data_IF_480025652678
#
_entry.id   IF_480025652678
#
_cell.length_a   1.000
_cell.length_b   1.000
_cell.length_c   1.000
_cell.angle_alpha   90.00
_cell.angle_beta   90.00
_cell.angle_gamma   90.00
#
_symmetry.space_group_name_H-M   'P 1'
#
loop_
_entity.id
_entity.type
_entity.pdbx_description
1 polymer ?
#
# COMPACT_ATOMS: atom_id res chain seq x y z
N UNK A 1 -59.95 -55.10 31.80
CA UNK A 1 -61.19 -54.17 32.59
C UNK A 1 -60.24 -52.59 32.78
N UNK A 2 -60.17 -52.03 32.32
CA UNK A 2 -60.03 -50.61 32.72
C UNK A 2 -58.62 -49.76 32.50
N UNK A 3 -57.96 -48.97 32.13
CA UNK A 3 -59.15 -47.65 31.56
C UNK A 3 -57.62 -46.88 30.85
N UNK A 4 -57.60 -46.46 29.75
CA UNK A 4 -56.78 -45.35 28.97
C UNK A 4 -56.59 -44.25 30.00
N UNK A 5 -55.31 -43.88 30.21
CA UNK A 5 -55.34 -42.51 30.77
C UNK A 5 -54.20 -42.10 29.59
N UNK A 6 -54.82 -40.96 28.66
CA UNK A 6 -53.70 -40.06 28.32
C UNK A 6 -53.15 -39.05 28.70
N UNK A 7 -51.87 -38.41 28.80
CA UNK A 7 -51.32 -37.62 29.52
C UNK A 7 -50.50 -37.03 28.33
N UNK A 8 -51.04 -35.76 28.09
CA UNK A 8 -50.48 -34.90 26.72
C UNK A 8 -49.32 -34.09 26.96
N UNK A 9 -48.35 -34.03 25.60
CA UNK A 9 -47.48 -33.53 25.75
C UNK A 9 -47.43 -32.26 25.49
N UNK A 10 -46.66 -31.47 26.25
CA UNK A 10 -45.93 -30.01 25.42
C UNK A 10 -44.52 -30.31 25.35
N UNK A 11 -44.38 -30.01 23.93
CA UNK A 11 -43.09 -30.08 23.28
C UNK A 11 -42.95 -28.22 23.28
N UNK A 12 -41.46 -28.32 23.98
CA UNK A 12 -40.71 -26.75 23.63
C UNK A 12 -39.88 -26.81 24.60
N UNK A 13 -38.44 -27.13 23.68
CA UNK A 13 -37.00 -26.50 23.65
C UNK A 13 -36.23 -27.10 22.67
N UNK A 14 -36.21 -26.65 21.58
CA UNK A 14 -35.12 -27.34 20.84
C UNK A 14 -33.46 -26.09 21.29
N UNK A 15 -32.31 -26.93 20.45
CA UNK A 15 -30.96 -25.94 20.71
C UNK A 15 -30.57 -25.62 22.13
N UNK A 16 -29.73 -27.35 21.94
CA UNK A 16 -28.01 -26.80 22.38
C UNK A 16 -27.37 -27.05 21.20
N UNK A 17 -27.35 -25.41 20.91
CA UNK A 17 -26.09 -25.25 19.77
C UNK A 17 -24.56 -25.98 20.15
N UNK A 18 -24.46 -26.50 18.72
CA UNK A 18 -22.54 -26.87 18.75
C UNK A 18 -21.93 -25.77 18.68
N UNK A 19 -21.31 -25.61 19.86
CA UNK A 19 -20.40 -24.64 20.22
C UNK A 19 -18.75 -25.19 20.68
N UNK A 20 -18.28 -25.52 19.83
CA UNK A 20 -16.49 -25.64 19.63
C UNK A 20 -15.70 -26.16 19.11
N UNK A 21 -15.75 -25.78 17.27
CA UNK A 21 -15.30 -25.35 17.14
C UNK A 21 -14.82 -24.21 16.19
N UNK A 22 -13.98 -22.56 17.30
CA UNK A 22 -13.62 -21.76 17.10
C UNK A 22 -12.73 -21.29 17.66
N UNK A 23 -11.99 -21.92 17.59
CA UNK A 23 -10.17 -21.40 18.95
C UNK A 23 -9.34 -21.22 17.60
N UNK A 24 -9.45 -20.41 16.69
CA UNK A 24 -8.20 -19.95 15.85
C UNK A 24 -8.37 -18.70 16.68
N UNK A 25 -7.59 -18.52 17.58
CA UNK A 25 -6.82 -17.76 18.44
C UNK A 25 -6.08 -16.69 18.05
N UNK A 26 -6.96 -15.40 17.33
CA UNK A 26 -6.59 -14.21 16.55
C UNK A 26 -5.32 -13.53 16.75
N UNK A 27 -4.16 -14.03 16.38
CA UNK A 27 -2.87 -13.41 16.64
C UNK A 27 -3.46 -12.10 16.79
N UNK A 28 -3.25 -10.91 18.04
CA UNK A 28 -3.37 -9.47 17.46
C UNK A 28 -2.40 -9.01 16.83
N UNK A 29 -3.16 -8.71 15.19
CA UNK A 29 -2.75 -8.15 14.17
C UNK A 29 -2.07 -6.94 14.63
N UNK A 30 -0.77 -6.75 14.32
CA UNK A 30 0.07 -5.52 14.38
C UNK A 30 -0.66 -4.75 13.20
N UNK A 31 -0.96 -2.86 13.93
CA UNK A 31 -1.85 -2.22 12.95
C UNK A 31 -1.13 -1.85 11.69
N UNK A 32 0.46 -2.15 11.84
CA UNK A 32 0.93 -2.03 10.33
C UNK A 32 0.72 -3.07 9.47
N UNK A 33 0.10 -4.13 10.09
CA UNK A 33 0.42 -5.56 8.87
C UNK A 33 -0.36 -5.42 7.42
N UNK A 34 -1.48 -4.99 7.41
CA UNK A 34 -2.17 -4.50 6.07
C UNK A 34 -1.13 -3.73 5.66
N UNK A 35 -0.51 -2.89 5.86
CA UNK A 35 0.70 -1.69 5.31
C UNK A 35 1.63 -2.99 4.95
N UNK A 36 1.99 -3.74 5.58
CA UNK A 36 3.56 -4.38 4.99
C UNK A 36 3.29 -5.45 4.31
N UNK A 37 1.91 -6.24 4.07
CA UNK A 37 1.03 -6.70 3.32
C UNK A 37 1.26 -6.28 1.69
N UNK A 38 0.37 -4.69 2.05
CA UNK A 38 0.69 -4.37 0.59
C UNK A 38 1.53 -3.76 -0.10
N UNK A 39 2.60 -3.34 0.87
CA UNK A 39 3.98 -2.78 0.16
C UNK A 39 4.46 -4.06 -0.21
N UNK A 40 4.29 -5.31 -0.04
CA UNK A 40 5.18 -6.26 -0.19
C UNK A 40 4.54 -6.98 -1.91
N UNK A 41 3.17 -6.41 -1.86
CA UNK A 41 2.43 -6.63 -2.79
C UNK A 41 2.82 -5.70 -3.97
N UNK A 42 2.91 -4.27 -3.81
CA UNK A 42 3.54 -3.45 -4.75
C UNK A 42 4.75 -3.56 -4.97
N UNK A 43 5.56 -4.00 -4.50
CA UNK A 43 7.10 -4.63 -5.06
C UNK A 43 7.24 -5.29 -5.76
N UNK A 44 6.38 -6.57 -5.52
CA UNK A 44 6.79 -8.12 -6.17
C UNK A 44 5.75 -7.40 -7.36
N UNK A 45 4.82 -6.97 -7.34
CA UNK A 45 3.78 -6.29 -8.58
C UNK A 45 5.08 -5.62 -9.54
N UNK A 46 6.26 -4.95 -8.90
CA UNK A 46 7.01 -4.04 -9.98
C UNK A 46 6.21 -3.26 -10.58
N UNK A 47 5.11 -2.47 -10.29
CA UNK A 47 4.54 -1.49 -10.83
C UNK A 47 4.77 0.01 -10.38
N UNK A 48 5.27 0.88 -11.09
CA UNK A 48 4.84 2.26 -10.80
C UNK A 48 3.81 3.30 -10.16
N UNK A 49 2.68 2.31 -10.61
CA UNK A 49 1.80 2.77 -10.93
C UNK A 49 -0.17 1.89 -10.26
N UNK A 50 -1.00 2.01 -10.56
CA UNK A 50 -2.28 0.84 -11.21
C UNK A 50 -2.34 0.35 -9.48
N UNK A 51 -3.14 -0.41 -9.20
CA UNK A 51 -4.29 -0.57 -8.34
C UNK A 51 -3.45 -1.37 -6.65
N UNK A 52 -2.45 -2.01 -7.16
CA UNK A 52 -0.85 -2.19 -6.02
C UNK A 52 -0.70 -1.07 -5.32
N UNK A 53 -0.35 0.21 -6.23
CA UNK A 53 0.07 1.43 -5.83
C UNK A 53 -0.73 2.22 -4.82
N UNK A 54 -1.68 2.27 -5.31
CA UNK A 54 -3.39 2.71 -4.89
C UNK A 54 -3.96 2.26 -3.47
N UNK A 55 -3.67 0.88 -3.71
CA UNK A 55 -4.11 -0.18 -1.54
C UNK A 55 -2.80 0.24 -1.07
N UNK A 56 -1.76 -0.15 -1.51
CA UNK A 56 -0.56 0.36 -0.60
C UNK A 56 -0.46 1.89 -0.16
N UNK A 57 -0.69 2.76 -0.48
CA UNK A 57 -1.23 4.09 0.33
C UNK A 57 -2.61 4.20 0.86
N UNK A 58 -3.45 3.63 0.13
CA UNK A 58 -4.15 3.38 1.16
C UNK A 58 -4.48 2.64 2.52
N UNK A 59 -3.51 1.63 2.29
CA UNK A 59 -3.38 0.90 3.91
C UNK A 59 -2.50 2.09 4.55
N UNK A 60 -1.28 2.39 3.87
CA UNK A 60 -0.77 3.31 4.84
C UNK A 60 -1.55 4.29 5.56
N UNK A 61 -2.54 4.92 4.76
CA UNK A 61 -3.23 6.11 5.25
C UNK A 61 -4.54 5.41 6.38
N UNK A 62 -4.76 4.37 6.23
CA UNK A 62 -5.78 3.86 7.41
C UNK A 62 -4.65 3.35 8.41
N UNK A 63 -3.64 2.81 8.49
CA UNK A 63 -2.70 2.79 9.59
C UNK A 63 -2.45 4.25 10.18
N UNK A 64 -2.28 5.26 9.42
CA UNK A 64 -1.60 5.92 10.00
C UNK A 64 -2.63 6.93 10.57
N UNK A 65 -3.84 6.95 10.54
CA UNK A 65 -5.39 7.49 10.47
C UNK A 65 -5.48 7.03 11.94
N UNK A 66 -5.43 5.73 12.39
CA UNK A 66 -5.99 4.54 13.67
C UNK A 66 -4.97 4.90 14.69
N UNK A 67 -3.54 5.14 14.26
CA UNK A 67 -2.22 5.52 14.75
C UNK A 67 -2.17 7.17 15.36
N UNK A 68 -2.77 7.60 14.36
CA UNK A 68 -2.64 9.33 15.26
C UNK A 68 -4.01 9.40 15.96
N UNK A 69 -4.88 8.45 16.23
CA UNK A 69 -6.01 8.66 16.96
C UNK A 69 -6.05 8.14 18.69
N UNK A 70 -4.37 7.41 18.50
CA UNK A 70 -4.22 6.78 20.07
C UNK A 70 -3.40 8.35 20.65
N UNK A 71 -4.06 8.49 21.80
CA UNK A 71 -3.43 9.39 22.95
C UNK A 71 -1.88 8.77 23.03
N UNK A 72 -1.04 10.00 22.70
CA UNK A 72 0.40 9.36 23.21
C UNK A 72 1.36 8.68 22.30
N UNK A 73 0.67 7.90 20.89
CA UNK A 73 0.77 7.40 20.34
C UNK A 73 2.47 7.59 19.56
N UNK A 74 3.74 7.65 19.39
CA UNK A 74 5.00 7.89 18.84
C UNK A 74 4.44 7.41 17.36
N UNK A 75 4.93 8.38 16.59
CA UNK A 75 4.59 8.31 15.52
C UNK A 75 5.74 7.74 14.86
N UNK A 76 6.58 7.03 14.63
CA UNK A 76 8.04 6.69 14.67
C UNK A 76 7.75 6.18 13.47
N UNK A 77 7.03 5.10 13.88
CA UNK A 77 7.09 3.65 12.90
C UNK A 77 6.57 4.39 11.44
N UNK A 78 5.65 5.28 11.09
CA UNK A 78 5.00 5.61 10.43
C UNK A 78 5.72 6.19 9.50
N UNK A 79 6.25 7.28 10.06
CA UNK A 79 7.44 8.10 9.37
C UNK A 79 8.68 7.49 8.73
N UNK A 80 9.44 6.13 9.65
CA UNK A 80 10.71 5.56 8.80
C UNK A 80 9.59 4.45 7.79
N UNK A 81 8.31 4.09 7.89
CA UNK A 81 8.07 3.07 6.71
C UNK A 81 7.85 4.05 5.20
N UNK A 82 7.65 5.49 5.44
CA UNK A 82 7.41 6.22 4.42
C UNK A 82 8.78 6.34 3.64
N UNK A 83 9.64 6.79 4.62
CA UNK A 83 11.44 6.70 4.17
C UNK A 83 11.90 5.48 3.96
N UNK A 84 11.57 4.52 4.01
CA UNK A 84 11.79 3.06 3.34
C UNK A 84 11.05 2.78 2.29
N UNK A 85 9.72 3.23 2.28
CA UNK A 85 8.79 3.04 0.97
C UNK A 85 9.35 3.63 -0.08
N UNK A 86 9.90 4.98 0.41
CA UNK A 86 10.44 6.02 -0.41
C UNK A 86 11.86 5.19 -1.19
N UNK A 87 12.55 5.05 -0.42
CA UNK A 87 13.58 3.83 -0.51
C UNK A 87 13.65 2.67 -1.67
N UNK A 88 12.82 1.96 -1.57
CA UNK A 88 12.11 1.16 -2.32
C UNK A 88 11.46 1.00 -3.48
N UNK A 89 10.60 1.79 -3.76
CA UNK A 89 10.35 2.32 -4.88
C UNK A 89 11.23 3.12 -6.03
N UNK A 90 12.48 3.82 -5.26
CA UNK A 90 13.40 4.66 -6.11
C UNK A 90 14.74 3.30 -6.27
N UNK A 91 15.00 2.42 -5.36
CA UNK A 91 15.64 1.18 -5.56
C UNK A 91 15.00 0.27 -6.99
N UNK A 92 13.15 0.16 -7.02
CA UNK A 92 12.90 -0.39 -8.35
C UNK A 92 12.90 0.60 -9.18
N UNK A 93 12.89 2.07 -9.79
CA UNK A 93 13.03 2.57 -10.68
C UNK A 93 11.62 3.22 -10.70
N UNK A 94 11.01 3.72 -10.05
CA UNK A 94 9.38 4.44 -9.70
C UNK A 94 9.81 5.87 -8.73
N UNK A 95 10.48 6.45 -9.27
CA UNK A 95 11.21 7.83 -8.67
C UNK A 95 9.58 8.53 -8.58
N UNK A 96 8.47 8.45 -9.06
CA UNK A 96 7.68 9.33 -8.79
C UNK A 96 6.61 8.42 -7.28
N UNK A 97 6.71 7.30 -7.56
CA UNK A 97 6.25 6.85 -6.15
C UNK A 97 7.04 7.39 -4.84
N UNK A 98 8.18 6.83 -4.69
CA UNK A 98 9.04 7.64 -4.32
C UNK A 98 9.21 9.05 -3.64
N UNK A 99 8.99 9.60 -4.72
CA UNK A 99 9.00 11.72 -4.49
C UNK A 99 7.35 11.64 -3.70
N UNK A 100 6.88 10.63 -3.64
CA UNK A 100 5.34 11.22 -2.86
C UNK A 100 5.72 10.82 -1.30
N UNK A 101 6.08 9.59 -1.31
CA UNK A 101 6.70 8.96 -0.38
C UNK A 101 7.58 10.11 0.47
N UNK A 102 8.64 10.25 0.28
CA UNK A 102 9.57 11.66 0.69
C UNK A 102 8.70 12.70 1.02
N UNK A 103 7.65 13.35 0.23
CA UNK A 103 7.09 14.51 0.20
C UNK A 103 6.01 14.22 1.38
N UNK A 104 5.38 12.71 1.65
CA UNK A 104 4.43 12.68 2.52
C UNK A 104 5.08 13.07 3.84
N UNK A 105 6.23 11.95 3.99
CA UNK A 105 6.79 12.20 5.40
C UNK A 105 7.36 13.50 5.64
N UNK A 106 7.66 14.61 4.84
CA UNK A 106 8.07 16.04 5.28
C UNK A 106 6.80 17.00 5.58
N UNK A 107 5.81 16.49 5.09
CA UNK A 107 4.64 16.94 5.11
C UNK A 107 3.62 16.59 6.73
N UNK A 108 3.73 15.41 6.92
CA UNK A 108 2.93 14.65 7.74
C UNK A 108 3.41 14.65 9.28
N UNK A 109 4.70 14.99 9.37
CA UNK A 109 6.00 14.75 10.19
C UNK A 109 6.68 16.23 10.53
N UNK A 110 5.84 17.41 10.93
CA UNK A 110 6.92 18.60 11.33
C UNK A 110 7.26 18.79 12.51
N UNK A 111 7.42 18.18 12.90
CA UNK A 111 7.66 18.30 14.44
C UNK A 111 9.13 17.64 14.68
N UNK A 112 9.79 18.51 15.33
CA UNK A 112 11.35 18.60 15.91
C UNK A 112 11.60 16.73 15.67
N UNK A 113 11.21 15.98 16.70
CA UNK A 113 11.61 14.76 16.56
C UNK A 113 12.00 13.70 15.37
N UNK A 114 11.29 14.61 14.97
CA UNK A 114 11.36 14.04 13.09
C UNK A 114 12.29 14.76 12.23
N UNK A 115 13.41 15.56 12.58
CA UNK A 115 14.13 16.38 12.03
C UNK A 115 15.36 15.64 10.91
N UNK A 116 15.89 14.23 11.44
CA UNK A 116 16.88 13.53 10.96
C UNK A 116 16.31 12.90 9.61
N UNK A 117 14.89 12.37 10.01
CA UNK A 117 14.03 11.55 8.92
C UNK A 117 13.78 12.74 7.81
N UNK A 118 12.97 13.72 8.25
CA UNK A 118 12.53 14.69 7.37
C UNK A 118 14.20 15.35 6.37
N UNK A 119 15.62 15.35 7.27
CA UNK A 119 16.33 15.81 6.23
C UNK A 119 17.19 14.47 5.26
N UNK A 120 16.63 13.13 5.93
CA UNK A 120 16.94 11.88 4.86
C UNK A 120 15.97 12.14 3.90
N UNK A 121 14.72 12.56 3.69
CA UNK A 121 14.29 12.37 3.00
C UNK A 121 13.92 13.68 1.78
N UNK A 122 14.92 14.59 2.56
CA UNK A 122 14.74 15.81 1.52
C UNK A 122 16.01 15.34 0.45
N UNK A 123 17.60 14.57 1.28
CA UNK A 123 18.69 14.72 0.46
C UNK A 123 17.60 13.12 -0.52
N UNK A 124 16.85 12.32 -0.01
CA UNK A 124 17.21 11.89 -1.31
C UNK A 124 15.70 11.91 -2.17
N UNK A 125 15.25 13.18 -2.20
CA UNK A 125 14.67 13.70 -3.10
C UNK A 125 15.00 14.52 -3.94
N UNK A 126 16.15 15.35 -3.65
CA UNK A 126 17.08 16.12 -4.45
C UNK A 126 17.68 14.99 -5.78
N UNK A 127 18.08 13.73 -4.82
CA UNK A 127 18.61 12.73 -5.70
C UNK A 127 17.84 12.27 -6.35
N UNK A 128 16.46 12.51 -6.89
CA UNK A 128 15.92 11.96 -7.64
C UNK A 128 15.82 12.33 -8.73
N UNK A 129 15.44 11.88 -10.18
CA UNK A 129 15.85 12.69 -11.58
C UNK A 129 14.48 13.83 -11.28
N UNK A 130 14.18 14.79 -12.32
CA UNK A 130 13.28 16.03 -11.81
C UNK A 130 11.90 14.83 -12.86
N UNK A 131 10.97 15.68 -12.34
CA UNK A 131 9.70 15.03 -12.51
C UNK A 131 9.31 15.42 -14.26
N UNK A 132 9.24 14.81 -14.95
CA UNK A 132 8.06 14.66 -16.45
C UNK A 132 7.99 15.67 -16.56
N UNK A 133 8.81 16.91 -17.63
CA UNK A 133 7.96 17.99 -18.27
C UNK A 133 6.49 17.68 -18.33
N UNK A 134 5.50 18.84 -18.03
CA UNK A 134 3.79 18.53 -18.38
C UNK A 134 3.92 18.77 -19.81
N UNK A 135 3.57 17.66 -20.64
CA UNK A 135 3.46 17.32 -22.01
C UNK A 135 4.31 16.26 -22.68
N UNK A 136 5.71 15.86 -22.41
CA UNK A 136 6.17 15.22 -23.02
C UNK A 136 5.73 13.89 -22.65
N UNK A 137 4.95 13.44 -23.20
CA UNK A 137 4.78 12.09 -23.84
C UNK A 137 6.00 11.43 -24.71
N UNK A 138 6.69 10.61 -23.93
CA UNK A 138 7.56 10.06 -24.74
C UNK A 138 7.46 8.82 -25.90
N UNK A 139 6.96 9.40 -27.06
CA UNK A 139 6.66 8.89 -28.41
C UNK A 139 7.36 7.85 -28.37
N UNK A 140 6.95 6.39 -28.75
CA UNK A 140 8.00 5.20 -28.08
C UNK A 140 8.89 5.67 -30.02
N UNK A 141 10.11 5.54 -29.74
CA UNK A 141 11.41 5.79 -30.29
C UNK A 141 11.04 4.85 -31.62
N UNK A 142 10.49 5.16 -32.59
CA UNK A 142 9.95 4.37 -33.92
C UNK A 142 11.55 4.15 -34.85
N UNK A 143 12.00 3.28 -35.06
CA UNK A 143 13.13 3.14 -35.22
C UNK A 143 13.30 3.75 -36.81
N UNK A 144 14.46 4.60 -37.36
CA UNK A 144 14.49 5.08 -38.34
C UNK A 144 14.87 4.34 -39.54
N UNK A 145 13.79 3.79 -40.45
CA UNK A 145 14.15 2.97 -41.43
C UNK A 145 15.37 3.61 -41.96
N UNK A 146 16.29 2.79 -42.86
CA UNK A 146 17.43 2.95 -43.59
C UNK A 146 16.71 4.81 -45.12
N UNK A 147 17.00 5.47 -45.41
CA UNK A 147 16.85 6.43 -46.33
C UNK A 147 17.16 5.36 -47.81
N UNK A 148 16.10 5.77 -48.21
CA UNK A 148 15.81 5.16 -49.99
C UNK A 148 16.41 6.08 -50.40
N UNK A 149 17.81 6.25 -51.03
CA UNK A 149 18.68 6.94 -51.87
C UNK A 149 18.41 6.60 -53.04
N UNK A 150 17.21 7.88 -53.77
CA UNK A 150 17.10 7.52 -55.43
C UNK A 150 18.30 7.59 -56.05
N UNK A 151 18.31 6.77 -57.05
CA UNK A 151 19.55 7.50 -58.00
C UNK A 151 19.42 8.03 -59.44
N UNK A 152 20.72 8.54 -59.60
CA UNK A 152 20.41 9.58 -60.70
C UNK A 152 19.89 9.62 -61.88
N UNK A 153 19.23 9.85 -62.53
CA UNK A 153 19.02 9.60 -64.35
C UNK A 153 19.86 10.14 -65.18
N UNK A 154 20.30 8.50 -66.08
CA UNK A 154 21.20 8.79 -66.82
C UNK A 154 20.36 9.64 -68.44
N UNK A 155 21.26 10.75 -68.94
CA UNK A 155 20.89 11.02 -70.42
C UNK A 155 22.10 10.81 -70.63
#
# INVERSE_FOLDING_TARGET
MSGTKASVIPATAAAACLLALGGCAQVPQSPDSAYRQALEKAITAGSCDGDSVRDLWSAYDRWYGVASSIAGHPKTDEAVALLRQGDQFRILGCPEVARASYRTLIRRFPEDGFVPLREAARASLQALPPPPAPGTTQAPAVPSGPTLVRPPAEI
#
